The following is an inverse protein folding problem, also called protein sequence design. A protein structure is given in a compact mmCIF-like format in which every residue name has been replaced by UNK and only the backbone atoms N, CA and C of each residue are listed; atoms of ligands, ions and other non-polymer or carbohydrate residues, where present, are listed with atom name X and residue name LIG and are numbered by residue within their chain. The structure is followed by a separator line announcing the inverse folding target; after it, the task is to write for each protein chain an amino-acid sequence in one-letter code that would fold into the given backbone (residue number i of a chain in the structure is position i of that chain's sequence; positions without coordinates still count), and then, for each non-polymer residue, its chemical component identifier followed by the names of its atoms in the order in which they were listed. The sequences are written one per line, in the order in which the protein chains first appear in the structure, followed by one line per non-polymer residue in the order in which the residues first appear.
data_IF_260214719458
#
_entry.id   IF_260214719458
#
_cell.length_a   1.000
_cell.length_b   1.000
_cell.length_c   1.000
_cell.angle_alpha   90.00
_cell.angle_beta   90.00
_cell.angle_gamma   90.00
#
_symmetry.space_group_name_H-M   'P 1'
#
loop_
_entity.id
_entity.type
_entity.pdbx_description
1 polymer ?
#
# COMPACT_ATOMS: atom_id res chain seq x y z
N UNK A 1 -11.77 0.25 -6.55
CA UNK A 1 -10.77 -0.95 -6.66
C UNK A 1 -11.71 -1.86 -7.48
N UNK A 2 -10.88 -2.86 -8.25
CA UNK A 2 -11.69 -3.95 -8.91
C UNK A 2 -11.94 -5.25 -7.52
N UNK A 3 -13.02 -5.56 -6.64
CA UNK A 3 -12.98 -6.19 -5.34
C UNK A 3 -12.87 -7.62 -5.99
N UNK A 4 -11.93 -8.27 -5.25
CA UNK A 4 -12.38 -9.74 -5.77
C UNK A 4 -12.26 -10.43 -4.10
N UNK A 5 -12.88 -11.70 -3.82
CA UNK A 5 -13.02 -12.32 -2.68
C UNK A 5 -11.77 -12.10 -1.47
N UNK A 6 -10.73 -12.20 -1.93
CA UNK A 6 -9.09 -11.80 -0.81
C UNK A 6 -8.37 -10.98 -1.03
N UNK A 7 -8.66 -9.94 -2.35
CA UNK A 7 -8.12 -8.99 -2.52
C UNK A 7 -8.61 -7.78 -3.20
N UNK A 8 -8.03 -6.99 -3.52
CA UNK A 8 -8.53 -5.54 -4.48
C UNK A 8 -7.65 -5.20 -5.49
N UNK A 9 -8.00 -5.48 -7.35
CA UNK A 9 -7.10 -4.84 -7.69
C UNK A 9 -7.31 -3.12 -8.08
N UNK A 10 -5.90 -2.15 -8.25
CA UNK A 10 -6.33 -1.22 -8.99
C UNK A 10 -5.58 -1.27 -10.16
N UNK A 11 -6.56 -0.66 -11.36
CA UNK A 11 -6.15 -0.48 -13.05
C UNK A 11 -5.33 0.82 -12.89
N UNK A 12 -4.23 0.98 -12.75
CA UNK A 12 -3.73 2.61 -13.27
C UNK A 12 -2.92 3.12 -14.70
N UNK A 13 -2.98 4.35 -14.90
CA UNK A 13 -1.84 4.99 -15.93
C UNK A 13 -0.43 5.16 -15.09
N UNK A 14 0.58 4.93 -15.65
CA UNK A 14 1.73 4.32 -14.65
C UNK A 14 1.95 5.79 -14.33
N UNK A 15 1.82 7.19 -15.26
CA UNK A 15 2.15 8.51 -15.55
C UNK A 15 1.72 9.33 -14.36
N UNK A 16 0.37 8.46 -13.87
CA UNK A 16 -0.19 9.25 -12.54
C UNK A 16 -0.30 8.53 -11.46
N UNK A 17 -0.03 7.34 -11.54
CA UNK A 17 -0.13 6.51 -10.25
C UNK A 17 0.97 5.38 -10.82
N UNK A 18 2.30 5.17 -9.69
CA UNK A 18 3.00 4.30 -9.99
C UNK A 18 2.56 2.77 -9.86
N UNK A 19 3.02 1.60 -10.50
CA UNK A 19 2.91 0.13 -10.43
C UNK A 19 3.22 -0.50 -8.82
N UNK A 20 2.65 -0.63 -8.11
CA UNK A 20 2.89 -1.37 -7.11
C UNK A 20 2.33 -2.38 -6.51
N UNK A 21 2.34 -3.41 -5.38
CA UNK A 21 1.85 -4.12 -4.54
C UNK A 21 1.52 -3.68 -3.14
N UNK A 22 0.90 -3.86 -2.16
CA UNK A 22 1.00 -3.54 -1.14
C UNK A 22 0.32 -4.73 -0.01
N UNK A 23 1.44 -4.69 1.45
CA UNK A 23 1.40 -5.49 2.00
C UNK A 23 0.88 -5.39 3.44
N UNK A 24 0.21 -5.71 3.80
CA UNK A 24 -0.80 -5.53 4.75
C UNK A 24 0.49 -6.13 6.53
N UNK A 25 0.69 -4.93 6.77
CA UNK A 25 1.27 -4.78 8.18
C UNK A 25 1.46 -4.36 9.27
N UNK A 26 0.60 -4.96 10.55
CA UNK A 26 0.87 -3.83 11.82
C UNK A 26 2.05 -2.91 11.92
N UNK A 27 3.00 -3.79 11.62
CA UNK A 27 4.82 -3.17 11.99
C UNK A 27 4.64 -2.19 10.90
N UNK A 28 4.25 -1.66 9.78
CA UNK A 28 4.45 -0.63 8.60
C UNK A 28 5.15 0.21 9.01
N UNK A 29 5.11 1.01 10.11
CA UNK A 29 6.23 1.42 10.36
C UNK A 29 7.34 1.56 10.74
N UNK A 30 7.83 0.16 11.10
CA UNK A 30 9.00 -0.19 10.86
C UNK A 30 10.23 -0.03 9.67
N UNK A 31 9.28 -0.03 8.35
CA UNK A 31 9.57 0.64 7.27
C UNK A 31 9.85 2.20 7.04
N UNK A 32 9.66 2.63 7.98
CA UNK A 32 9.92 4.39 7.54
C UNK A 32 8.62 5.22 8.17
N UNK A 33 8.40 6.04 7.63
CA UNK A 33 7.62 7.45 8.11
C UNK A 33 5.84 7.48 7.20
N UNK A 34 5.13 6.59 8.29
CA UNK A 34 3.99 6.40 7.62
C UNK A 34 2.86 7.32 7.25
N UNK A 35 2.75 7.53 6.07
CA UNK A 35 1.38 8.67 5.60
C UNK A 35 0.10 8.26 5.58
N UNK A 36 -0.45 9.08 5.96
CA UNK A 36 -2.14 8.82 6.45
C UNK A 36 -3.07 8.98 4.99
N UNK A 37 -3.39 8.27 4.73
CA UNK A 37 -4.21 8.34 3.97
C UNK A 37 -5.89 8.96 4.23
N UNK A 38 -6.74 9.35 3.09
CA UNK A 38 -8.31 9.88 3.73
C UNK A 38 -8.89 8.86 4.23
N UNK A 39 -9.06 7.22 3.49
CA UNK A 39 -9.25 6.43 4.26
C UNK A 39 -9.19 5.60 5.49
N UNK A 40 -8.08 6.41 6.15
CA UNK A 40 -7.71 5.96 7.64
C UNK A 40 -6.54 4.96 7.84
N UNK A 41 -6.45 4.23 6.39
CA UNK A 41 -5.07 3.41 6.43
C UNK A 41 -4.06 4.59 6.45
N UNK A 42 -3.05 3.82 6.83
CA UNK A 42 -1.55 4.73 6.89
C UNK A 42 -0.63 3.41 6.07
N UNK A 43 0.41 4.04 5.29
CA UNK A 43 1.32 3.51 4.75
C UNK A 43 2.60 4.09 4.23
N UNK A 44 3.73 3.41 4.36
CA UNK A 44 5.18 3.70 3.62
C UNK A 44 5.28 2.99 2.43
N UNK A 45 6.08 3.86 1.28
CA UNK A 45 6.17 3.06 -0.13
C UNK A 45 7.98 2.87 -0.04
N UNK A 46 8.32 1.25 0.20
CA UNK A 46 9.60 0.87 -0.12
C UNK A 46 9.92 0.83 -1.33
N UNK A 47 11.66 0.19 -1.84
CA UNK A 47 11.47 -0.57 -2.90
C UNK A 47 12.30 -1.86 -2.07
N UNK A 48 12.20 -3.19 -2.95
CA UNK A 48 12.83 -4.22 -3.00
C UNK A 48 14.13 -3.88 -3.88
N UNK A 49 14.94 -5.37 -3.89
CA UNK A 49 16.42 -5.35 -4.19
C UNK A 49 16.19 -4.97 -5.97
N UNK A 50 15.01 -5.53 -6.60
CA UNK A 50 14.91 -5.20 -8.06
C UNK A 50 14.28 -3.79 -8.50
N UNK A 51 13.99 -3.09 -7.13
CA UNK A 51 13.58 -1.83 -7.48
C UNK A 51 11.83 -1.35 -8.20
N UNK A 52 11.33 -2.55 -7.43
CA UNK A 52 10.16 -2.76 -7.46
C UNK A 52 9.36 -1.77 -6.64
N UNK A 53 8.05 -1.24 -6.37
CA UNK A 53 7.39 -0.68 -5.26
C UNK A 53 6.65 -1.34 -4.47
N UNK A 54 6.99 -1.16 -3.21
CA UNK A 54 6.18 -2.01 -2.36
C UNK A 54 5.47 -1.17 -1.60
N UNK A 55 4.18 -1.05 -1.08
CA UNK A 55 3.58 -0.25 -0.13
C UNK A 55 3.74 -1.19 1.46
N UNK A 56 3.57 -0.90 2.17
CA UNK A 56 3.58 -1.54 3.86
C UNK A 56 2.67 -0.61 4.06
N UNK A 57 1.41 -1.52 4.24
CA UNK A 57 0.10 -0.52 5.07
C UNK A 57 -0.50 -1.17 6.33
N UNK A 58 -0.67 -0.05 6.82
CA UNK A 58 -1.50 -0.28 8.48
C UNK A 58 -3.06 -0.34 7.72
N UNK A 59 -3.93 -1.20 7.97
CA UNK A 59 -5.40 -0.90 8.18
C UNK A 59 -5.94 -0.01 9.33
N UNK A 60 -6.54 0.73 9.09
CA UNK A 60 -7.75 0.88 9.77
C UNK A 60 -8.40 0.20 10.92
N UNK A 61 -7.70 1.06 12.29
CA UNK A 61 -8.71 0.10 13.27
C UNK A 61 -9.97 0.05 13.13
N UNK A 62 -10.84 -0.37 12.75
CA UNK A 62 -12.28 -0.12 12.50
C UNK A 62 -12.59 -1.23 11.43
N UNK A 63 -11.72 -1.94 10.99
CA UNK A 63 -12.15 -3.25 9.97
C UNK A 63 -11.89 -4.55 10.61
#
# INVERSE_FOLDING_TARGET
MIDFENTSLALVIPEQHPFHFAIESDEASSYGELTKHRDGTASVYIKDIDGNNIEMIKLSDNE
#
